data_IF_800408452257
#
_entry.id   IF_800408452257
#
_cell.length_a   1.000
_cell.length_b   1.000
_cell.length_c   1.000
_cell.angle_alpha   90.00
_cell.angle_beta   90.00
_cell.angle_gamma   90.00
#
_symmetry.space_group_name_H-M   'P 1'
#
loop_
_entity.id
_entity.type
_entity.pdbx_description
1 polymer ?
#
# COMPACT_ATOMS: atom_id res chain seq x y z
N UNK A 1 -21.52 6.58 -17.19
CA UNK A 1 -20.86 7.73 -16.69
C UNK A 1 -20.64 7.84 -15.49
N UNK A 2 -20.09 7.42 -14.73
CA UNK A 2 -19.56 8.06 -13.08
C UNK A 2 -19.18 9.00 -13.21
N UNK A 3 -19.96 10.11 -13.16
CA UNK A 3 -19.70 11.86 -13.10
C UNK A 3 -18.79 12.33 -12.18
N UNK A 4 -17.64 12.81 -12.28
CA UNK A 4 -16.62 13.48 -12.09
C UNK A 4 -16.73 14.40 -10.38
N UNK A 5 -18.32 14.11 -9.86
CA UNK A 5 -18.89 14.54 -8.95
C UNK A 5 -18.32 13.15 -7.92
N UNK A 6 -18.69 12.23 -8.03
CA UNK A 6 -18.12 11.20 -6.82
C UNK A 6 -16.59 10.99 -6.41
N UNK A 7 -15.76 11.17 -7.48
CA UNK A 7 -14.36 11.56 -7.36
C UNK A 7 -13.75 12.50 -6.13
N UNK A 8 -14.68 13.51 -6.23
CA UNK A 8 -14.93 14.60 -5.63
C UNK A 8 -14.98 15.10 -4.29
N UNK A 9 -16.57 14.16 -3.94
CA UNK A 9 -16.58 13.55 -3.16
C UNK A 9 -15.55 13.36 -2.21
N UNK A 10 -15.11 12.10 -3.07
CA UNK A 10 -14.14 10.73 -2.61
C UNK A 10 -12.60 11.55 -2.07
N UNK A 11 -12.70 12.85 -2.28
CA UNK A 11 -11.21 13.41 -2.29
C UNK A 11 -11.88 14.36 -1.39
N UNK A 12 -12.76 15.36 -0.79
CA UNK A 12 -12.68 15.74 0.58
C UNK A 12 -12.52 15.03 0.99
N UNK A 13 -11.66 16.08 2.58
CA UNK A 13 -10.89 15.43 3.91
C UNK A 13 -12.27 15.12 4.84
N UNK A 14 -13.64 15.59 4.67
CA UNK A 14 -14.46 15.66 5.36
C UNK A 14 -15.38 13.96 5.00
N UNK A 15 -15.40 13.57 3.79
CA UNK A 15 -16.24 12.15 3.77
C UNK A 15 -15.14 11.04 3.78
N UNK A 16 -13.92 11.57 3.69
CA UNK A 16 -12.96 10.76 4.17
C UNK A 16 -12.60 10.21 5.90
N UNK A 17 -13.58 11.54 6.50
CA UNK A 17 -12.78 11.55 7.85
C UNK A 17 -13.57 10.09 8.91
N UNK A 18 -14.83 9.41 8.41
CA UNK A 18 -14.78 8.29 9.11
C UNK A 18 -14.14 7.37 8.93
N UNK A 19 -13.45 7.14 7.62
CA UNK A 19 -12.82 5.89 7.67
C UNK A 19 -11.35 6.65 8.38
N UNK A 20 -11.09 7.51 8.46
CA UNK A 20 -9.29 7.84 9.26
C UNK A 20 -9.86 7.64 10.50
N UNK A 21 -10.97 8.04 11.13
CA UNK A 21 -11.52 7.70 12.60
C UNK A 21 -11.58 6.33 12.97
N UNK A 22 -12.07 5.29 11.96
CA UNK A 22 -11.95 3.89 12.07
C UNK A 22 -10.64 3.44 11.89
N UNK A 23 -9.93 4.00 11.02
CA UNK A 23 -8.58 3.73 11.40
C UNK A 23 -7.72 4.23 12.45
N UNK A 24 -7.91 4.81 12.68
CA UNK A 24 -7.30 6.15 14.16
C UNK A 24 -7.70 5.04 15.32
N UNK A 25 -8.81 4.77 15.95
CA UNK A 25 -9.13 3.77 16.80
C UNK A 25 -8.76 2.01 16.00
N UNK A 26 -8.70 1.51 14.96
CA UNK A 26 -7.83 0.39 14.91
C UNK A 26 -6.46 0.45 15.33
N UNK A 27 -5.55 1.38 14.84
CA UNK A 27 -4.27 1.57 15.17
C UNK A 27 -4.53 1.41 16.82
N UNK A 28 -5.10 2.53 17.43
CA UNK A 28 -4.65 2.71 18.91
C UNK A 28 -5.38 1.11 19.31
N UNK A 29 -6.29 0.81 18.99
CA UNK A 29 -6.30 -1.08 19.61
C UNK A 29 -5.43 -1.72 19.42
N UNK A 30 -4.73 -1.90 18.52
CA UNK A 30 -3.56 -2.85 17.82
C UNK A 30 -2.54 -2.16 18.85
N UNK A 31 -2.18 -1.14 18.80
CA UNK A 31 -0.96 -0.72 20.17
C UNK A 31 -1.12 -0.72 21.72
N UNK A 32 -2.70 -1.39 22.05
CA UNK A 32 -3.12 -1.64 22.79
C UNK A 32 -2.91 -2.76 23.48
N UNK A 33 -3.15 -3.49 22.48
CA UNK A 33 -3.05 -5.07 22.60
C UNK A 33 -1.10 -5.34 22.88
N UNK A 34 -0.68 -4.55 22.33
CA UNK A 34 0.80 -4.97 22.95
C UNK A 34 1.61 -4.82 21.09
N UNK A 35 0.69 -4.40 20.20
CA UNK A 35 1.10 -4.18 18.29
C UNK A 35 2.34 -3.41 18.73
N UNK A 36 3.32 -3.81 17.59
CA UNK A 36 4.32 -3.18 17.34
C UNK A 36 4.59 -2.30 15.84
N UNK A 37 4.13 -1.22 15.70
CA UNK A 37 4.62 -0.87 14.28
C UNK A 37 6.01 -0.22 13.64
N UNK A 38 6.86 -1.63 12.93
CA UNK A 38 8.14 -1.14 12.39
C UNK A 38 8.19 -0.33 11.15
N UNK A 39 8.94 0.69 11.31
CA UNK A 39 9.22 1.40 10.47
C UNK A 39 10.16 0.82 9.62
N UNK A 40 9.59 0.69 8.15
CA UNK A 40 10.14 0.07 6.83
C UNK A 40 11.10 1.66 6.10
N UNK A 41 12.42 1.34 6.04
CA UNK A 41 12.79 2.29 5.14
C UNK A 41 12.98 2.47 3.54
N UNK A 42 12.71 3.54 2.81
CA UNK A 42 12.00 3.79 1.79
C UNK A 42 12.77 2.84 0.55
N UNK A 43 13.98 2.10 0.85
CA UNK A 43 14.92 1.51 -0.34
C UNK A 43 14.95 -0.31 0.64
N UNK A 44 14.25 -0.40 1.45
CA UNK A 44 13.72 -1.95 1.40
C UNK A 44 13.15 -2.31 0.60
N UNK A 45 13.59 -2.79 -0.50
CA UNK A 45 12.23 -3.85 -1.43
C UNK A 45 12.65 -5.30 -1.22
N UNK A 46 11.05 -5.82 -0.53
CA UNK A 46 11.55 -7.22 -0.01
C UNK A 46 11.96 -8.61 -0.63
N UNK A 47 12.27 -8.00 -2.15
CA UNK A 47 12.44 -9.05 -3.04
C UNK A 47 13.47 -7.90 -3.48
N UNK A 48 14.68 -8.49 -3.29
CA UNK A 48 16.01 -8.52 -4.28
C UNK A 48 16.14 -8.43 -5.75
N UNK A 49 16.68 -7.83 -6.67
CA UNK A 49 15.94 -7.84 -8.01
C UNK A 49 17.36 -9.00 -8.43
N UNK A 50 16.46 -10.32 -8.56
CA UNK A 50 17.36 -11.69 -9.08
C UNK A 50 17.94 -11.37 -10.44
N UNK A 51 18.89 -11.91 -10.85
CA UNK A 51 19.89 -12.05 -11.75
C UNK A 51 18.97 -12.21 -13.00
N UNK A 52 19.28 -11.85 -14.21
CA UNK A 52 18.23 -12.22 -15.45
C UNK A 52 19.02 -13.38 -15.88
N UNK A 53 17.90 -14.05 -16.67
CA UNK A 53 18.50 -15.50 -16.90
C UNK A 53 18.58 -15.01 -18.11
N UNK A 54 19.51 -15.36 -18.71
CA UNK A 54 19.90 -15.46 -20.34
C UNK A 54 19.54 -16.50 -21.13
N UNK A 55 18.08 -16.55 -21.94
CA UNK A 55 17.61 -17.84 -22.46
C UNK A 55 18.42 -17.58 -24.16
N UNK A 56 19.22 -17.20 -24.17
CA UNK A 56 19.98 -16.62 -25.50
C UNK A 56 20.57 -18.31 -25.79
N UNK A 57 20.34 -18.38 -27.21
CA UNK A 57 20.63 -19.73 -28.07
C UNK A 57 20.37 -21.34 -26.99
N UNK A 58 19.06 -21.01 -26.56
CA UNK A 58 18.20 -22.27 -26.24
C UNK A 58 17.20 -22.71 -27.20
N UNK A 59 17.41 -22.14 -27.92
CA UNK A 59 16.11 -22.46 -29.44
C UNK A 59 17.22 -22.75 -30.51
N UNK A 60 17.41 -24.06 -31.13
CA UNK A 60 18.19 -24.10 -32.55
C UNK A 60 17.58 -23.13 -33.48
N UNK A 61 19.04 -22.55 -34.12
CA UNK A 61 18.92 -21.95 -35.28
C UNK A 61 18.29 -23.00 -37.02
#
# INVERSE_FOLDING_TARGET
>A
MGSREERADTRTIASRKRLHDQMSDDVEAFLARGGQISKIDPHVTADPPKRPVSHYGQRPI
#
